data_IF_572056531446
#
_entry.id   IF_572056531446
#
_cell.length_a   1.000
_cell.length_b   1.000
_cell.length_c   1.000
_cell.angle_alpha   90.00
_cell.angle_beta   90.00
_cell.angle_gamma   90.00
#
_symmetry.space_group_name_H-M   'P 1'
#
loop_
_entity.id
_entity.type
_entity.pdbx_description
1 polymer ?
#
# COMPACT_ATOMS: atom_id res chain seq x y z
N UNK A 1 9.84 1.08 3.23
CA UNK A 1 10.69 2.29 2.36
C UNK A 1 11.79 2.67 2.64
N UNK A 2 11.86 3.87 3.61
CA UNK A 2 12.85 4.12 3.80
C UNK A 2 13.76 3.28 4.35
N UNK A 3 13.93 2.22 5.70
CA UNK A 3 14.10 1.47 6.44
C UNK A 3 14.62 0.26 5.96
N UNK A 4 13.95 -0.15 4.57
CA UNK A 4 13.90 -1.02 3.96
C UNK A 4 15.12 -1.23 3.24
N UNK A 5 15.70 0.33 2.85
CA UNK A 5 17.13 0.17 2.37
C UNK A 5 18.48 -0.10 3.50
N UNK A 6 18.17 -0.22 4.32
CA UNK A 6 18.74 -0.64 5.64
C UNK A 6 19.25 -2.05 5.42
N UNK A 7 20.41 -2.45 4.91
CA UNK A 7 20.48 -4.05 5.03
C UNK A 7 20.65 -4.81 5.98
N UNK A 8 21.13 -4.20 7.30
CA UNK A 8 21.24 -4.53 8.50
C UNK A 8 19.89 -5.07 9.22
N UNK A 9 18.93 -4.35 9.09
CA UNK A 9 17.35 -4.50 9.30
C UNK A 9 17.26 -5.97 8.52
N UNK A 10 17.58 -6.05 6.86
CA UNK A 10 16.85 -7.17 6.47
C UNK A 10 17.95 -8.67 6.51
N UNK A 11 18.75 -8.24 7.23
CA UNK A 11 19.39 -9.22 7.87
C UNK A 11 18.79 -10.05 9.03
N UNK A 12 18.24 -9.02 9.69
CA UNK A 12 17.36 -9.32 10.95
C UNK A 12 16.09 -10.30 10.44
N UNK A 13 15.91 -10.13 9.29
CA UNK A 13 14.20 -10.75 8.61
C UNK A 13 14.78 -12.02 7.82
N UNK A 14 16.44 -12.42 8.06
CA UNK A 14 16.84 -13.53 7.25
C UNK A 14 17.29 -13.50 5.45
N UNK A 15 17.76 -11.87 5.13
CA UNK A 15 17.96 -12.08 3.90
C UNK A 15 19.51 -11.41 3.99
N UNK A 16 20.31 -11.80 3.19
CA UNK A 16 21.86 -11.12 3.07
C UNK A 16 22.13 -11.26 4.41
N UNK A 17 23.37 -10.91 4.84
CA UNK A 17 24.53 -10.52 5.39
C UNK A 17 24.53 -9.77 6.21
N UNK A 18 23.74 -8.76 5.70
CA UNK A 18 23.42 -6.87 6.06
C UNK A 18 24.37 -6.55 5.48
N UNK A 19 25.44 -6.74 4.65
CA UNK A 19 26.37 -5.78 3.32
C UNK A 19 25.18 -5.48 2.58
N UNK A 20 25.27 -3.90 1.81
CA UNK A 20 24.66 -3.64 0.62
C UNK A 20 25.28 -4.21 -0.50
N UNK A 21 24.04 -4.84 -1.14
CA UNK A 21 23.94 -5.46 -2.38
C UNK A 21 22.98 -5.51 -3.01
N UNK A 22 22.49 -4.53 -3.72
CA UNK A 22 20.98 -4.34 -4.46
C UNK A 22 20.78 -5.62 -5.62
N UNK A 23 21.60 -6.68 -6.09
CA UNK A 23 21.41 -7.68 -6.86
C UNK A 23 21.30 -8.82 -6.04
N UNK A 24 21.26 -8.99 -4.60
CA UNK A 24 21.29 -9.82 -3.94
C UNK A 24 19.84 -10.22 -3.35
N UNK A 25 19.62 -11.50 -2.51
CA UNK A 25 18.39 -11.48 -1.75
C UNK A 25 17.77 -10.61 -0.96
N UNK A 26 18.65 -9.28 -0.31
CA UNK A 26 18.14 -8.72 0.40
C UNK A 26 17.50 -7.07 -0.64
N UNK A 27 18.05 -7.41 -1.59
CA UNK A 27 18.09 -6.28 -3.10
C UNK A 27 16.63 -7.04 -3.39
N UNK A 28 16.26 -8.08 -3.80
CA UNK A 28 15.05 -8.61 -4.17
C UNK A 28 14.23 -8.62 -2.99
N UNK A 29 14.04 -8.51 -2.24
CA UNK A 29 13.09 -8.04 -0.83
C UNK A 29 12.30 -6.43 -0.81
N UNK A 30 14.10 -5.84 -1.20
CA UNK A 30 13.39 -4.25 -1.43
C UNK A 30 12.95 -4.04 -2.80
N UNK A 31 13.49 -4.66 -3.95
CA UNK A 31 12.75 -4.34 -5.31
C UNK A 31 10.97 -4.46 -5.08
N UNK A 32 10.94 -5.80 -4.43
CA UNK A 32 9.23 -6.55 -4.21
C UNK A 32 8.51 -5.63 -3.52
N UNK A 33 9.33 -4.92 -2.42
CA UNK A 33 8.90 -3.81 -1.52
C UNK A 33 8.29 -2.62 -2.21
N UNK A 34 9.42 -2.10 -2.96
CA UNK A 34 9.29 -0.66 -3.80
C UNK A 34 8.29 -1.18 -5.05
N UNK A 35 8.08 -2.23 -5.45
CA UNK A 35 7.21 -2.08 -6.29
C UNK A 35 6.09 -2.69 -6.20
N UNK A 36 5.50 -3.10 -5.38
CA UNK A 36 4.35 -3.78 -4.17
C UNK A 36 3.68 -2.29 -3.99
N UNK A 37 4.82 -1.64 -3.13
CA UNK A 37 4.12 0.21 -2.98
C UNK A 37 3.81 0.82 -4.28
N UNK A 38 4.25 0.80 -5.00
CA UNK A 38 4.00 1.65 -6.32
C UNK A 38 2.53 0.78 -6.81
N UNK A 39 2.58 -0.02 -6.88
CA UNK A 39 1.36 -0.94 -7.40
C UNK A 39 0.28 -0.70 -6.62
N UNK A 40 0.02 -0.86 -5.43
CA UNK A 40 -0.50 -0.47 -4.20
C UNK A 40 -1.09 0.41 -4.30
N UNK A 41 -0.35 1.63 -4.45
CA UNK A 41 -0.86 3.32 -4.75
C UNK A 41 -1.95 3.29 -6.24
N UNK A 42 -1.12 2.73 -7.24
CA UNK A 42 -1.89 2.83 -8.09
C UNK A 42 -3.46 2.36 -7.84
N UNK A 43 -2.95 0.30 -7.40
CA UNK A 43 -4.65 0.04 -6.98
C UNK A 43 -5.73 0.57 -5.85
N UNK A 44 -5.07 1.78 -5.49
CA UNK A 44 -5.89 2.36 -4.60
C UNK A 44 -6.91 3.13 -5.09
N UNK A 45 -6.55 3.74 -6.24
CA UNK A 45 -7.71 4.72 -7.31
C UNK A 45 -8.97 3.69 -7.27
N UNK A 46 -9.51 2.51 -6.68
CA UNK A 46 -10.24 1.92 -6.40
C UNK A 46 -11.41 2.57 -5.45
N UNK A 47 -10.23 3.01 -4.45
CA UNK A 47 -11.29 3.17 -3.26
C UNK A 47 -11.34 5.09 -3.21
N UNK A 48 -11.47 5.44 -4.22
CA UNK A 48 -11.36 6.86 -4.55
C UNK A 48 -12.67 7.31 -5.45
N UNK A 49 -13.58 8.22 -4.87
CA UNK A 49 -14.88 8.41 -5.13
C UNK A 49 -14.73 9.81 -6.47
N UNK A 50 -15.08 9.60 -7.74
CA UNK A 50 -14.74 10.92 -8.63
C UNK A 50 -16.35 11.83 -8.51
N UNK A 51 -17.14 11.71 -7.88
CA UNK A 51 -18.32 12.32 -7.29
C UNK A 51 -17.89 13.53 -6.29
N UNK A 52 -17.38 12.94 -5.09
CA UNK A 52 -17.11 13.74 -3.84
C UNK A 52 -15.76 14.02 -4.34
N UNK A 53 -15.05 13.31 -4.80
CA UNK A 53 -13.26 13.53 -4.69
C UNK A 53 -12.84 13.09 -3.70
N UNK A 54 -13.11 12.48 -2.76
CA UNK A 54 -12.81 11.83 -1.20
C UNK A 54 -11.83 10.49 -1.46
N UNK A 55 -10.72 10.33 -0.83
CA UNK A 55 -10.50 9.02 -0.51
C UNK A 55 -11.23 8.39 0.93
N UNK A 56 -11.83 6.86 -0.01
CA UNK A 56 -12.42 6.00 1.10
C UNK A 56 -12.13 5.44 2.35
N UNK A 57 -10.41 5.60 2.31
CA UNK A 57 -9.77 4.59 2.85
C UNK A 57 -8.28 5.63 3.23
N UNK A 58 -7.99 5.48 4.68
CA UNK A 58 -6.32 6.57 4.55
C UNK A 58 -5.23 6.00 4.18
N UNK A 59 -5.21 4.48 4.18
CA UNK A 59 -3.91 3.82 4.22
C UNK A 59 -3.59 3.79 1.95
N UNK A 60 -4.86 3.84 1.99
CA UNK A 60 -5.32 3.94 0.06
C UNK A 60 -4.44 5.14 -0.57
N UNK A 61 -5.06 6.24 0.19
CA UNK A 61 -4.50 7.52 -0.07
C UNK A 61 -3.50 7.62 0.13
N UNK A 62 -2.64 7.60 1.36
CA UNK A 62 -1.39 7.24 1.44
C UNK A 62 -0.21 6.60 0.62
N UNK A 63 -1.11 5.07 0.35
CA UNK A 63 -0.05 4.65 -0.92
C UNK A 63 -0.04 5.37 -1.95
N UNK A 64 -0.97 5.82 -2.48
CA UNK A 64 -1.20 7.02 -3.76
C UNK A 64 -0.19 7.57 -3.48
N UNK A 65 -0.24 8.75 -2.64
CA UNK A 65 0.73 10.19 -2.21
C UNK A 65 2.22 9.61 -2.45
N UNK A 66 2.69 8.36 -1.84
CA UNK A 66 3.83 7.28 -1.63
C UNK A 66 4.15 7.00 -3.14
N UNK A 67 3.19 6.34 -4.40
CA UNK A 67 3.68 6.94 -5.23
C UNK A 67 3.77 7.77 -6.14
N UNK A 68 2.62 8.64 -5.89
CA UNK A 68 3.27 10.23 -6.82
C UNK A 68 4.92 11.03 -6.17
N UNK A 69 5.47 10.71 -4.79
CA UNK A 69 6.99 10.82 -4.75
C UNK A 69 7.71 10.11 -5.20
N UNK A 70 7.49 8.65 -5.79
CA UNK A 70 8.41 7.67 -6.90
C UNK A 70 8.44 8.51 -8.16
N UNK A 71 7.36 8.66 -8.71
CA UNK A 71 6.85 9.17 -10.37
C UNK A 71 7.31 10.68 -9.98
N UNK A 72 7.26 11.42 -9.25
CA UNK A 72 8.26 12.71 -9.19
C UNK A 72 9.86 12.68 -8.48
N UNK A 73 10.07 11.29 -8.64
CA UNK A 73 11.26 10.71 -8.27
C UNK A 73 11.99 11.37 -9.50
N UNK A 74 13.01 12.04 -9.61
CA UNK A 74 13.94 12.46 -11.12
C UNK A 74 15.03 11.26 -11.52
N UNK A 75 15.88 10.76 -12.49
CA UNK A 75 16.13 10.16 -12.92
C UNK A 75 15.57 9.05 -12.62
N UNK A 76 14.45 9.21 -13.53
CA UNK A 76 13.57 8.09 -14.33
C UNK A 76 13.60 6.85 -13.69
N UNK A 77 13.64 6.72 -12.20
CA UNK A 77 13.75 5.98 -11.19
C UNK A 77 11.72 5.11 -11.28
N UNK A 78 10.96 5.74 -11.53
CA UNK A 78 9.90 5.42 -11.21
C UNK A 78 9.01 5.64 -12.76
N UNK A 79 7.75 5.11 -13.31
CA UNK A 79 6.92 5.57 -14.37
C UNK A 79 5.92 4.98 -14.53
N UNK A 80 5.10 5.30 -15.04
CA UNK A 80 3.79 4.94 -15.64
C UNK A 80 4.08 4.60 -17.20
N UNK A 81 4.07 3.03 -17.80
CA UNK A 81 4.42 2.87 -19.26
C UNK A 81 3.19 2.10 -20.02
N UNK A 82 2.84 3.09 -20.49
CA UNK A 82 1.76 2.65 -21.83
C UNK A 82 2.19 2.64 -23.05
N UNK A 83 1.76 2.46 -24.15
CA UNK A 83 1.48 2.31 -25.81
C UNK A 83 -0.38 3.02 -25.92
N UNK A 84 -1.09 2.41 -25.41
CA UNK A 84 -2.28 2.24 -25.74
C UNK A 84 -2.94 3.78 -25.31
N UNK A 85 -3.67 4.33 -25.42
CA UNK A 85 -4.86 5.81 -25.72
C UNK A 85 -5.62 5.26 -24.44
N UNK A 86 -6.23 3.94 -24.72
CA UNK A 86 -6.56 3.17 -23.14
C UNK A 86 -6.58 2.71 -21.58
N UNK A 87 -4.93 3.16 -22.20
CA UNK A 87 -4.27 2.36 -20.93
C UNK A 87 -3.86 1.21 -20.62
N UNK A 88 -4.94 0.38 -21.52
CA UNK A 88 -5.10 -1.52 -21.32
C UNK A 88 -3.78 -2.01 -21.34
N UNK A 89 -2.44 -1.16 -21.35
CA UNK A 89 -1.28 -1.72 -21.06
C UNK A 89 -0.34 -1.38 -20.18
N UNK A 90 -1.29 -0.55 -19.43
CA UNK A 90 -0.46 0.41 -18.30
C UNK A 90 0.12 -0.84 -17.36
N UNK A 91 1.27 -0.31 -16.94
CA UNK A 91 2.44 -0.91 -16.13
C UNK A 91 3.36 0.14 -15.55
N UNK A 92 3.94 -0.59 -14.45
CA UNK A 92 4.29 0.46 -13.81
C UNK A 92 6.15 -0.10 -13.86
N UNK A 93 6.64 0.42 -14.61
CA UNK A 93 8.34 0.72 -14.45
C UNK A 93 9.13 1.24 -13.34
N UNK A 94 9.89 0.25 -12.30
CA UNK A 94 10.59 0.98 -11.82
C UNK A 94 11.86 0.45 -11.75
N UNK A 95 13.03 1.18 -11.66
CA UNK A 95 14.56 1.23 -11.77
C UNK A 95 15.05 0.56 -10.84
N UNK A 96 15.36 -1.17 -10.51
CA UNK A 96 16.04 -1.23 -9.40
C UNK A 96 17.48 -1.13 -8.60
N UNK A 97 18.22 -0.50 -9.71
CA UNK A 97 19.35 0.45 -9.30
C UNK A 97 19.28 1.82 -8.80
N UNK A 98 18.33 2.30 -8.99
CA UNK A 98 18.23 3.48 -8.56
C UNK A 98 17.47 3.63 -7.18
N UNK A 99 16.73 2.57 -6.70
CA UNK A 99 16.39 2.25 -5.39
C UNK A 99 16.92 3.14 -4.22
N UNK A 100 18.22 2.12 -4.08
CA UNK A 100 19.20 3.35 -2.91
C UNK A 100 19.64 5.09 -3.34
N UNK A 101 19.43 5.03 -4.34
CA UNK A 101 19.74 6.60 -4.47
C UNK A 101 18.38 7.14 -5.07
N UNK A 102 17.77 7.42 -6.15
CA UNK A 102 16.56 8.40 -6.36
C UNK A 102 15.51 7.99 -4.89
N UNK A 103 14.95 6.83 -5.22
CA UNK A 103 14.27 5.97 -4.82
C UNK A 103 14.30 5.95 -3.25
N UNK A 104 15.01 6.20 -2.54
CA UNK A 104 15.41 6.52 -1.51
C UNK A 104 15.39 7.86 -0.99
N UNK A 105 16.19 8.41 -1.84
CA UNK A 105 16.18 10.01 -1.29
C UNK A 105 14.10 10.40 -1.44
N UNK A 106 13.89 10.38 -2.65
CA UNK A 106 12.16 10.54 -2.58
C UNK A 106 11.61 9.95 -1.72
N UNK A 107 11.55 9.41 -0.82
CA UNK A 107 11.35 9.12 0.31
C UNK A 107 11.53 9.88 1.51
N UNK A 108 12.88 9.55 1.62
CA UNK A 108 13.44 10.41 2.83
C UNK A 108 12.89 12.40 2.79
N UNK A 109 12.79 12.64 1.63
CA UNK A 109 12.36 14.10 1.49
C UNK A 109 10.88 14.08 1.81
N UNK A 110 10.16 13.33 1.25
CA UNK A 110 8.86 12.91 1.30
C UNK A 110 8.17 13.15 2.98
N UNK A 111 8.87 12.01 3.79
CA UNK A 111 8.46 11.60 5.56
C UNK A 111 9.32 12.98 6.01
N UNK A 112 10.59 13.37 5.52
CA UNK A 112 10.67 14.88 6.28
C UNK A 112 9.81 15.83 6.22
N UNK A 113 9.15 16.30 5.38
CA UNK A 113 8.24 17.04 5.34
C UNK A 113 6.82 16.84 6.40
N UNK A 114 6.31 15.40 5.92
CA UNK A 114 5.20 15.04 6.64
C UNK A 114 5.72 15.16 8.35
N UNK A 115 7.12 14.78 8.71
CA UNK A 115 7.56 14.74 10.02
C UNK A 115 7.78 16.17 10.53
N UNK A 116 7.94 17.26 9.88
CA UNK A 116 8.61 18.57 10.38
C UNK A 116 6.91 18.94 10.56
N UNK A 117 6.24 18.94 9.41
CA UNK A 117 4.46 19.67 9.85
C UNK A 117 3.76 19.08 10.97
N UNK A 118 3.73 17.71 10.93
CA UNK A 118 3.16 16.87 11.57
C UNK A 118 3.93 17.51 13.54
N UNK A 119 5.04 17.46 13.69
CA UNK A 119 5.93 18.20 14.94
C UNK A 119 5.63 19.07 14.93
N UNK A 120 5.43 20.55 13.95
CA UNK A 120 5.25 21.60 14.41
C UNK A 120 3.65 22.28 14.77
N UNK A 121 2.71 21.17 14.32
CA UNK A 121 1.81 21.54 14.44
C UNK A 121 1.01 22.54 13.02
N UNK A 122 1.99 22.46 12.31
CA UNK A 122 1.34 23.13 10.93
C UNK A 122 0.24 22.25 9.66
N UNK A 123 -1.13 22.61 10.62
CA UNK A 123 -2.03 22.22 10.05
C UNK A 123 -2.44 22.69 8.59
N UNK A 124 -1.93 23.95 8.35
CA UNK A 124 -2.30 24.43 7.21
C UNK A 124 -1.31 23.78 6.29
N UNK A 125 0.15 24.31 6.23
CA UNK A 125 0.81 23.29 5.03
C UNK A 125 1.52 22.08 5.39
N UNK A 126 0.57 21.42 6.04
CA UNK A 126 0.58 20.02 6.23
C UNK A 126 -0.20 19.40 5.38
N UNK A 127 -1.94 20.06 5.78
CA UNK A 127 -2.58 19.44 4.69
C UNK A 127 -2.52 19.94 3.29
N UNK A 128 -2.20 21.15 3.16
CA UNK A 128 -1.84 21.73 1.55
C UNK A 128 -1.12 20.81 0.64
N UNK A 129 0.08 20.30 1.56
CA UNK A 129 0.92 19.45 1.37
C UNK A 129 0.57 18.05 0.65
N UNK A 130 -0.04 17.49 1.81
CA UNK A 130 -1.19 15.82 1.16
C UNK A 130 -1.42 15.70 0.82
N UNK A 131 -2.67 16.65 0.41
CA UNK A 131 -3.82 16.49 -0.29
C UNK A 131 -3.03 17.06 -1.75
N UNK A 132 -2.13 17.85 -2.10
CA UNK A 132 -1.50 18.01 -2.94
C UNK A 132 -0.62 16.87 -3.83
N UNK A 133 -0.22 16.12 -2.75
CA UNK A 133 0.52 14.98 -3.25
C UNK A 133 -0.66 13.25 -3.44
N UNK A 134 -1.62 13.70 -2.99
CA UNK A 134 -3.29 12.59 -3.16
C UNK A 134 -3.78 13.26 -4.21
N UNK A 135 -3.66 14.11 -4.61
CA UNK A 135 -4.94 14.68 -5.45
C UNK A 135 -4.74 13.83 -7.03
N UNK A 136 -5.93 13.35 -7.20
CA UNK A 136 -5.95 12.18 -8.25
C UNK A 136 -6.98 13.64 -9.44
N UNK A 137 -8.03 14.36 -9.21
CA UNK A 137 -8.51 15.03 -9.98
C UNK A 137 -9.38 13.96 -11.25
N UNK A 138 -9.69 14.97 -11.95
CA UNK A 138 -11.02 14.47 -12.95
C UNK A 138 -10.77 14.28 -14.11
N UNK A 139 -9.16 14.27 -14.21
CA UNK A 139 -8.54 14.20 -15.08
C UNK A 139 -7.69 12.77 -15.87
N UNK A 140 -6.44 12.47 -15.91
CA UNK A 140 -6.14 11.60 -16.39
C UNK A 140 -5.90 10.53 -14.88
N UNK A 141 -5.68 10.70 -14.01
CA UNK A 141 -6.12 9.44 -12.94
C UNK A 141 -7.43 9.23 -12.43
N UNK A 142 -8.21 10.09 -12.54
CA UNK A 142 -9.65 9.61 -12.05
C UNK A 142 -10.86 9.37 -13.18
N UNK A 143 -9.98 9.55 -14.54
CA UNK A 143 -10.97 9.08 -15.48
C UNK A 143 -10.13 7.65 -15.96
N UNK A 144 -8.98 7.94 -16.66
CA UNK A 144 -8.53 7.05 -17.19
C UNK A 144 -7.98 5.87 -16.83
N UNK A 145 -6.52 6.42 -15.95
CA UNK A 145 -6.46 5.14 -15.04
C UNK A 145 -7.14 4.49 -14.12
N UNK A 146 -8.06 5.18 -13.45
CA UNK A 146 -8.85 4.34 -12.41
C UNK A 146 -9.61 3.46 -13.03
N UNK A 147 -10.24 3.69 -14.26
CA UNK A 147 -11.34 2.97 -14.82
C UNK A 147 -10.19 1.39 -15.52
N UNK A 148 -9.35 1.49 -15.73
CA UNK A 148 -8.34 0.63 -15.82
C UNK A 148 -8.36 -0.42 -14.36
N UNK A 149 -8.11 0.25 -13.43
CA UNK A 149 -7.75 -0.24 -11.70
C UNK A 149 -9.21 -0.83 -11.80
N UNK A 150 -10.13 -0.32 -11.99
CA UNK A 150 -11.75 -1.12 -11.39
C UNK A 150 -11.72 -2.22 -12.79
N UNK A 151 -11.51 -1.90 -13.71
CA UNK A 151 -11.69 -3.25 -14.79
C UNK A 151 -10.97 -4.41 -14.20
N UNK A 152 -9.77 -4.19 -13.64
CA UNK A 152 -8.74 -5.48 -13.04
C UNK A 152 -8.91 -5.37 -11.36
N UNK A 153 -9.88 -5.46 -11.12
CA UNK A 153 -9.83 -5.11 -9.36
C UNK A 153 -10.25 -6.38 -8.83
N UNK A 154 -9.67 -7.25 -7.58
CA UNK A 154 -9.86 -8.19 -7.59
C UNK A 154 -10.65 -8.14 -6.00
N UNK A 155 -11.85 -9.03 -5.82
CA UNK A 155 -12.27 -9.20 -4.06
C UNK A 155 -11.49 -9.01 -3.39
N UNK A 156 -12.09 -8.36 -2.15
CA UNK A 156 -11.25 -8.35 -1.07
C UNK A 156 -11.65 -9.71 -0.45
N UNK A 157 -10.24 -10.93 -0.28
CA UNK A 157 -10.47 -11.76 0.85
C UNK A 157 -11.34 -11.84 2.25
N UNK A 158 -12.32 -12.30 2.48
CA UNK A 158 -13.26 -12.38 3.64
C UNK A 158 -12.50 -13.49 4.75
N UNK A 159 -12.44 -13.07 6.30
CA UNK A 159 -11.57 -14.18 7.01
C UNK A 159 -13.02 -14.72 7.91
N UNK A 160 -12.98 -16.16 8.14
CA UNK A 160 -13.85 -16.44 9.22
C UNK A 160 -13.39 -16.79 10.11
N UNK A 161 -14.12 -16.30 11.76
CA UNK A 161 -13.38 -16.13 12.80
C UNK A 161 -13.88 -17.53 13.44
N UNK A 162 -13.21 -17.84 14.18
CA UNK A 162 -13.12 -18.85 15.60
C UNK A 162 -14.08 -18.56 16.62
N UNK A 163 -15.16 -19.24 17.09
CA UNK A 163 -15.66 -18.69 18.75
C UNK A 163 -14.94 -19.05 19.64
N UNK A 164 -14.93 -18.22 20.58
CA UNK A 164 -14.35 -19.12 22.16
C UNK A 164 -15.87 -18.99 22.58
N UNK A 165 -16.24 -20.08 23.99
CA UNK A 165 -17.01 -20.38 24.79
C UNK A 165 -16.38 -21.05 26.10
N UNK A 166 -16.96 -20.37 27.28
CA UNK A 166 -16.61 -20.62 28.50
C UNK A 166 -17.66 -21.87 29.34
N UNK A 167 -17.04 -22.81 29.71
CA UNK A 167 -18.19 -23.65 30.30
C UNK A 167 -17.91 -23.09 31.63
N UNK A 168 -19.32 -22.50 31.92
CA UNK A 168 -19.20 -21.77 33.63
C UNK A 168 -19.02 -23.13 34.87
N UNK A 169 -19.67 -24.12 34.20
CA UNK A 169 -19.16 -25.41 35.16
C UNK A 169 -17.86 -25.74 35.59
N UNK A 170 -17.22 -26.00 34.46
CA UNK A 170 -16.00 -26.16 34.63
C UNK A 170 -14.73 -24.94 34.67
N UNK A 171 -15.13 -24.08 34.36
CA UNK A 171 -14.13 -23.13 34.10
C UNK A 171 -13.19 -22.85 32.51
N UNK A 172 -13.15 -23.74 31.77
CA UNK A 172 -12.96 -24.21 30.73
C UNK A 172 -13.32 -23.60 29.17
N UNK A 173 -12.61 -23.05 28.35
CA UNK A 173 -12.57 -22.19 27.24
C UNK A 173 -12.14 -22.98 26.26
N UNK A 174 -13.29 -23.17 25.16
CA UNK A 174 -13.42 -24.22 24.20
C UNK A 174 -13.76 -23.10 22.98
N UNK A 175 -12.80 -23.67 22.23
CA UNK A 175 -12.59 -22.95 20.72
C UNK A 175 -13.40 -23.80 19.63
N UNK A 176 -14.53 -23.49 19.06
CA UNK A 176 -15.40 -23.53 17.59
C UNK A 176 -14.77 -22.96 16.66
N UNK A 177 -14.05 -24.19 15.69
CA UNK A 177 -13.27 -23.09 14.33
C UNK A 177 -14.65 -23.81 13.37
N UNK A 178 -14.82 -22.87 11.92
CA UNK A 178 -16.02 -22.79 10.92
C UNK A 178 -14.92 -22.96 10.04
N UNK A 179 -15.70 -23.95 8.66
CA UNK A 179 -15.08 -24.20 7.43
C UNK A 179 -15.33 -22.44 6.40
N UNK A 180 -14.12 -22.69 6.00
CA UNK A 180 -13.83 -21.28 4.49
C UNK A 180 -14.38 -21.51 3.45
N UNK A 181 -16.34 -21.50 3.88
CA UNK A 181 -17.09 -21.46 3.09
C UNK A 181 -18.03 -20.25 3.34
N UNK A 182 -19.25 -20.10 2.29
CA UNK A 182 -20.20 -19.19 2.78
C UNK A 182 -21.11 -18.93 4.58
N UNK A 183 -21.35 -20.82 4.49
CA UNK A 183 -22.43 -21.26 5.00
C UNK A 183 -21.56 -21.13 6.63
N UNK A 184 -19.99 -21.31 6.70
CA UNK A 184 -19.14 -21.36 7.76
C UNK A 184 -19.09 -20.05 7.99
N UNK A 185 -19.52 -18.80 7.60
CA UNK A 185 -19.29 -17.45 7.85
C UNK A 185 -20.25 -17.22 7.95
N UNK A 186 -21.84 -17.63 7.73
CA UNK A 186 -22.81 -17.57 8.60
C UNK A 186 -23.41 -17.94 9.80
N UNK A 187 -22.98 -19.33 9.67
CA UNK A 187 -22.47 -19.72 11.58
C UNK A 187 -22.07 -19.32 12.09
N UNK A 188 -20.52 -19.28 11.77
CA UNK A 188 -19.65 -18.44 12.74
C UNK A 188 -20.26 -17.08 13.77
N UNK A 189 -20.74 -16.30 12.61
CA UNK A 189 -22.04 -14.75 13.47
C UNK A 189 -23.07 -15.74 13.90
N UNK A 190 -24.22 -16.43 14.01
CA UNK A 190 -25.02 -17.24 14.37
C UNK A 190 -24.42 -17.75 15.64
N UNK A 191 -23.50 -18.39 15.76
CA UNK A 191 -23.07 -18.73 17.27
C UNK A 191 -22.34 -17.87 17.75
N UNK A 192 -22.04 -16.13 17.28
CA UNK A 192 -21.27 -15.71 18.03
C UNK A 192 -22.02 -14.40 19.07
N UNK A 193 -23.33 -14.72 18.84
CA UNK A 193 -24.57 -14.03 19.51
C UNK A 193 -24.31 -12.72 19.65
N UNK A 194 -23.98 -11.69 18.72
CA UNK A 194 -23.93 -10.60 18.41
C UNK A 194 -25.04 -9.86 18.02
#
# INVERSE_FOLDING_TARGET
MYLSCEFPVLKIFGFGDGSEDINGPAGDVLYASYLSMARAGLASLEMWDPKSQKWGQAHSQARFSILKSFLEAGDDFCKLDYTKDDLSDLTIKLDRSKILTAGRKAVADYLQKLHVYKSTADVKTGSDFYLGMSNVGLDFWGTKVRNVVLDNKQPRKVFIQANSTLDEATGNVSIKHYDATLLGMIESWSDRNL
#
